data_IF_987073863757
#
_entry.id   IF_987073863757
#
_cell.length_a   1.000
_cell.length_b   1.000
_cell.length_c   1.000
_cell.angle_alpha   90.00
_cell.angle_beta   90.00
_cell.angle_gamma   90.00
#
_symmetry.space_group_name_H-M   'P 1'
#
loop_
_entity.id
_entity.type
_entity.pdbx_description
1 polymer ?
#
# COMPACT_ATOMS: atom_id res chain seq x y z
N UNK A 1 -10.16 20.62 7.04
CA UNK A 1 -10.15 19.15 6.27
C UNK A 1 -9.99 18.39 7.43
N UNK A 2 -10.60 16.96 7.75
CA UNK A 2 -10.24 16.25 8.83
C UNK A 2 -8.84 15.47 8.48
N UNK A 3 -8.01 15.22 9.43
CA UNK A 3 -6.75 14.48 9.57
C UNK A 3 -6.90 13.36 8.82
N UNK A 4 -5.71 13.33 7.34
CA UNK A 4 -5.82 12.01 6.97
C UNK A 4 -5.26 10.53 8.42
N UNK A 5 -5.87 9.35 8.62
CA UNK A 5 -5.48 8.59 9.32
C UNK A 5 -5.50 7.55 8.45
N UNK A 6 -4.57 6.30 8.71
CA UNK A 6 -4.18 4.96 7.65
C UNK A 6 -3.67 4.09 9.04
N UNK A 7 -4.08 3.04 8.67
CA UNK A 7 -3.41 1.89 9.45
C UNK A 7 -2.03 1.02 8.19
N UNK A 8 -1.08 1.21 8.82
CA UNK A 8 -0.11 0.93 8.31
C UNK A 8 0.74 -0.89 8.23
N UNK A 9 0.33 -1.27 7.16
CA UNK A 9 0.83 -2.65 7.03
C UNK A 9 2.66 -2.57 6.69
N UNK A 10 3.15 -2.42 7.07
CA UNK A 10 4.87 -2.16 6.75
C UNK A 10 5.53 -3.36 6.11
N UNK A 11 4.24 -4.16 5.86
CA UNK A 11 5.31 -6.12 5.23
C UNK A 11 6.93 -6.05 6.42
N UNK A 12 7.73 -6.76 5.73
CA UNK A 12 9.09 -7.62 6.73
C UNK A 12 10.06 -6.70 6.34
N UNK A 13 10.43 -5.98 4.94
CA UNK A 13 11.85 -5.66 4.71
C UNK A 13 11.38 -4.12 5.05
N UNK A 14 10.64 -3.48 5.38
CA UNK A 14 10.71 -1.96 6.05
C UNK A 14 11.05 -2.06 7.70
N UNK A 15 10.66 -3.14 8.19
CA UNK A 15 11.19 -4.04 9.66
C UNK A 15 12.78 -4.30 9.95
N UNK A 16 13.27 -4.94 8.98
CA UNK A 16 14.38 -5.37 9.04
C UNK A 16 15.57 -4.69 7.62
N UNK A 17 15.36 -5.02 7.04
CA UNK A 17 16.58 -5.54 5.81
C UNK A 17 16.99 -3.63 5.12
N UNK A 18 15.64 -3.03 5.31
CA UNK A 18 15.70 -1.83 4.49
C UNK A 18 14.75 -0.44 5.93
N UNK A 19 15.20 -0.66 7.12
CA UNK A 19 14.36 0.17 8.06
C UNK A 19 14.61 1.54 7.93
N UNK A 20 15.42 2.24 7.41
CA UNK A 20 15.24 3.43 6.90
C UNK A 20 14.14 3.75 6.14
N UNK A 21 13.57 3.16 5.18
CA UNK A 21 12.33 3.01 4.62
C UNK A 21 10.78 3.20 6.05
N UNK A 22 11.07 2.67 6.65
CA UNK A 22 9.99 2.85 7.71
C UNK A 22 9.94 4.16 8.47
N UNK A 23 11.20 4.42 8.68
CA UNK A 23 11.41 5.58 9.60
C UNK A 23 11.41 6.89 8.94
N UNK A 24 11.57 7.19 7.52
CA UNK A 24 11.21 8.47 6.37
C UNK A 24 9.76 8.06 6.16
N UNK A 25 9.19 7.30 6.02
CA UNK A 25 8.14 7.13 5.66
C UNK A 25 7.22 7.70 7.03
N UNK A 26 7.23 7.23 8.16
CA UNK A 26 7.03 7.93 9.50
C UNK A 26 7.23 9.29 9.67
N UNK A 27 8.69 9.97 9.49
CA UNK A 27 9.21 11.04 9.43
C UNK A 27 8.05 12.04 8.54
N UNK A 28 7.97 11.76 7.33
CA UNK A 28 6.84 11.79 6.00
C UNK A 28 5.61 12.03 6.55
N UNK A 29 4.88 11.33 6.90
CA UNK A 29 3.93 11.64 7.39
C UNK A 29 3.63 12.54 8.95
N UNK A 30 4.30 12.83 9.49
CA UNK A 30 4.39 13.59 10.28
C UNK A 30 4.63 14.91 9.97
N UNK A 31 5.38 15.04 8.91
CA UNK A 31 5.31 16.10 8.65
C UNK A 31 4.69 17.44 7.83
N UNK A 32 3.53 15.90 7.25
CA UNK A 32 2.71 15.88 6.32
C UNK A 32 1.16 16.17 7.43
N UNK A 33 1.42 16.22 8.29
CA UNK A 33 0.23 15.78 9.76
C UNK A 33 -0.92 14.89 9.27
N UNK A 34 -0.29 13.84 8.66
CA UNK A 34 -0.68 12.73 8.62
C UNK A 34 -0.65 11.41 9.73
N UNK A 35 -1.79 11.03 10.25
CA UNK A 35 -1.55 9.92 11.03
C UNK A 35 -1.55 8.78 10.99
N UNK A 36 -0.70 7.67 11.53
CA UNK A 36 -0.36 6.42 10.98
C UNK A 36 -0.11 5.47 12.24
N UNK A 37 -1.46 4.67 12.01
CA UNK A 37 -1.01 3.54 13.34
C UNK A 37 -0.51 2.14 12.76
N UNK A 38 0.77 1.85 13.40
CA UNK A 38 1.54 0.14 12.42
C UNK A 38 0.31 -0.72 13.15
N UNK A 39 0.14 -1.57 11.83
CA UNK A 39 -0.61 -2.98 12.52
C UNK A 39 0.95 -3.72 13.07
N UNK A 40 0.79 -3.91 14.13
CA UNK A 40 2.15 -4.21 14.87
C UNK A 40 2.15 -5.91 15.10
N UNK A 41 0.83 -6.64 14.77
CA UNK A 41 0.36 -7.96 15.27
C UNK A 41 0.30 -8.59 13.58
N UNK A 42 0.29 -7.66 12.49
CA UNK A 42 0.58 -8.11 11.21
C UNK A 42 1.38 -9.33 10.37
N UNK A 43 1.33 -9.94 10.05
CA UNK A 43 2.60 -10.86 9.30
C UNK A 43 2.78 -11.11 8.17
N UNK A 44 4.09 -11.64 7.92
CA UNK A 44 4.44 -11.43 6.32
C UNK A 44 3.23 -11.54 5.24
N UNK A 45 3.19 -11.23 4.33
CA UNK A 45 2.59 -11.15 3.11
C UNK A 45 2.45 -12.64 2.06
N UNK A 46 3.24 -13.05 2.36
CA UNK A 46 3.98 -14.17 1.58
C UNK A 46 4.48 -14.33 0.57
N UNK A 47 5.30 -12.46 -0.04
CA UNK A 47 5.69 -12.35 -0.87
C UNK A 47 5.57 -12.94 -2.07
N UNK A 48 6.19 -13.50 -3.04
CA UNK A 48 6.16 -14.13 -4.06
C UNK A 48 5.95 -15.75 -4.21
N UNK A 49 6.16 -16.48 -2.89
CA UNK A 49 6.44 -17.69 -3.22
C UNK A 49 5.24 -18.82 -2.23
N UNK A 50 4.01 -17.45 -1.33
CA UNK A 50 3.27 -18.47 -0.30
C UNK A 50 1.96 -19.44 -1.10
N UNK A 51 1.70 -18.02 -2.22
CA UNK A 51 0.12 -18.47 -2.92
C UNK A 51 1.08 -19.42 -4.22
N UNK A 52 2.17 -19.87 -4.36
CA UNK A 52 2.76 -20.79 -5.77
C UNK A 52 2.67 -21.86 -4.96
N UNK A 53 2.60 -22.30 -3.62
CA UNK A 53 2.71 -23.36 -2.60
C UNK A 53 1.60 -23.71 -2.32
N UNK A 54 0.73 -22.61 -1.88
CA UNK A 54 -0.62 -22.66 -0.99
C UNK A 54 -1.65 -21.49 -1.11
N UNK A 55 -2.17 -21.23 -1.70
CA UNK A 55 -3.23 -19.67 -2.59
C UNK A 55 -4.29 -19.60 -1.46
N UNK A 56 -4.83 -20.79 -0.59
CA UNK A 56 -5.63 -20.95 0.54
C UNK A 56 -5.28 -20.03 1.86
N UNK A 57 -3.80 -20.61 1.84
CA UNK A 57 -3.14 -20.46 3.20
C UNK A 57 -2.85 -18.65 3.01
N UNK A 58 -1.88 -18.44 1.90
CA UNK A 58 -1.95 -17.09 1.10
C UNK A 58 -3.18 -16.09 1.37
N UNK A 59 -4.24 -16.30 1.11
CA UNK A 59 -5.60 -15.56 1.23
C UNK A 59 -5.88 -15.56 2.98
N UNK A 60 -5.73 -16.75 3.53
CA UNK A 60 -5.97 -16.66 5.15
C UNK A 60 -5.08 -15.39 6.06
N UNK A 61 -3.84 -15.48 5.59
CA UNK A 61 -2.72 -14.84 6.05
C UNK A 61 -2.98 -12.90 5.52
N UNK A 62 -3.29 -13.05 4.66
CA UNK A 62 -3.59 -11.75 4.06
C UNK A 62 -4.64 -10.91 4.36
N UNK A 63 -5.82 -12.11 4.62
CA UNK A 63 -6.95 -11.59 5.18
C UNK A 63 -6.52 -11.22 6.22
N UNK A 64 -6.08 -12.08 7.25
CA UNK A 64 -5.48 -11.58 8.97
C UNK A 64 -5.09 -10.42 8.87
N UNK A 65 -4.32 -10.13 8.36
CA UNK A 65 -3.56 -8.40 8.45
C UNK A 65 -4.51 -7.28 7.66
N UNK A 66 -5.72 -7.81 6.88
CA UNK A 66 -6.82 -6.66 6.75
C UNK A 66 -7.77 -6.40 7.93
N UNK A 67 -8.35 -7.56 8.57
CA UNK A 67 -9.11 -7.48 9.52
C UNK A 67 -8.51 -6.44 10.97
N UNK A 68 -6.93 -6.58 10.76
CA UNK A 68 -6.59 -5.27 11.93
C UNK A 68 -7.03 -4.09 11.90
N UNK A 69 -6.74 -3.87 10.18
CA UNK A 69 -7.11 -2.58 10.01
C UNK A 69 -8.83 -2.33 10.07
N UNK A 70 -9.37 -3.07 10.03
CA UNK A 70 -11.09 -3.57 9.97
C UNK A 70 -11.32 -2.81 11.36
N UNK A 71 -10.57 -3.69 12.05
CA UNK A 71 -10.51 -2.96 13.38
C UNK A 71 -10.34 -2.37 14.25
N UNK A 72 -9.28 -1.27 13.34
CA UNK A 72 -9.47 0.20 13.69
C UNK A 72 -10.50 1.16 13.23
N UNK A 73 -11.44 0.52 12.02
CA UNK A 73 -12.26 1.09 10.74
C UNK A 73 -11.33 2.15 9.84
N UNK A 74 -10.26 1.87 9.76
CA UNK A 74 -8.59 2.35 8.89
C UNK A 74 -8.68 2.07 7.48
N UNK A 75 -8.63 3.19 6.67
CA UNK A 75 -8.10 2.45 5.75
C UNK A 75 -6.33 1.60 5.72
N UNK A 76 -6.29 0.07 5.53
CA UNK A 76 -4.83 -0.34 5.21
C UNK A 76 -3.69 0.37 4.39
N UNK A 77 -2.82 0.76 4.39
CA UNK A 77 -2.08 0.98 3.31
C UNK A 77 -0.54 0.37 3.56
N UNK A 78 0.20 0.44 2.52
CA UNK A 78 0.91 -0.35 2.79
C UNK A 78 2.35 0.78 1.74
N UNK A 79 3.65 0.69 1.85
CA UNK A 79 4.79 0.93 1.40
C UNK A 79 5.76 -0.02 0.44
N UNK A 80 4.99 -1.08 0.26
CA UNK A 80 5.66 -2.19 -0.32
C UNK A 80 4.92 -2.28 -1.50
N UNK A 81 5.53 -2.51 -2.94
CA UNK A 81 4.39 -3.18 -4.04
C UNK A 81 3.87 -4.50 -4.14
N UNK A 82 5.09 -5.40 -3.04
CA UNK A 82 4.47 -6.75 -3.35
C UNK A 82 3.66 -7.02 -2.33
N UNK A 83 3.60 -6.21 -1.07
CA UNK A 83 2.36 -6.01 -0.16
C UNK A 83 0.96 -5.72 -0.45
N UNK A 84 1.50 -4.84 -1.37
CA UNK A 84 -0.02 -3.86 -2.26
C UNK A 84 -0.73 -5.04 -3.05
N UNK A 85 -0.08 -5.94 -4.03
CA UNK A 85 -0.37 -6.88 -4.85
C UNK A 85 -1.36 -7.91 -3.91
N UNK A 86 -0.12 -8.60 -3.24
CA UNK A 86 -1.09 -9.90 -2.16
C UNK A 86 -2.29 -9.70 -1.35
N UNK A 87 -2.12 -8.37 -0.93
CA UNK A 87 -2.88 -7.76 -0.16
C UNK A 87 -4.24 -7.56 -1.23
N UNK A 88 -4.57 -6.74 -2.33
CA UNK A 88 -5.41 -6.75 -3.03
C UNK A 88 -5.85 -7.45 -3.79
N UNK A 89 -5.19 -8.66 -4.11
CA UNK A 89 -5.39 -9.82 -4.49
C UNK A 89 -6.50 -10.96 -3.89
N UNK A 90 -5.97 -10.59 -2.79
CA UNK A 90 -7.03 -11.49 -1.46
C UNK A 90 -7.68 -10.89 -1.15
N UNK A 91 -8.14 -9.34 -1.03
CA UNK A 91 -9.52 -8.19 -1.03
C UNK A 91 -10.49 -8.85 -2.14
N UNK A 92 -9.98 -8.39 -3.65
CA UNK A 92 -10.73 -9.36 -4.42
C UNK A 92 -11.30 -10.28 -4.11
N UNK A 93 -10.50 -11.36 -3.99
CA UNK A 93 -10.89 -12.91 -3.71
C UNK A 93 -11.90 -13.00 -3.07
N UNK A 94 -11.81 -12.31 -1.44
CA UNK A 94 -12.71 -12.19 -0.67
C UNK A 94 -13.91 -11.61 -0.85
N UNK A 95 -14.08 -10.65 -1.77
CA UNK A 95 -15.05 -9.58 -2.10
C UNK A 95 -16.21 -10.12 -2.94
N UNK A 96 -15.37 -10.93 -3.87
CA UNK A 96 -15.84 -11.53 -5.07
C UNK A 96 -16.41 -12.73 -4.85
N UNK A 97 -15.96 -13.67 -4.13
CA UNK A 97 -16.14 -15.10 -3.99
C UNK A 97 -16.84 -15.32 -2.30
N UNK A 98 -18.53 -14.98 -2.25
CA UNK A 98 -18.57 -15.46 -0.93
C UNK A 98 -18.59 -16.93 -0.34
N UNK A 99 -18.06 -18.01 -1.10
CA UNK A 99 -17.70 -19.43 -0.19
C UNK A 99 -16.11 -19.19 0.18
N UNK A 100 -15.37 -18.89 -0.64
CA UNK A 100 -14.01 -18.52 0.07
C UNK A 100 -14.14 -17.42 0.94
N UNK A 101 -14.50 -16.64 0.85
CA UNK A 101 -14.84 -15.22 2.18
C UNK A 101 -15.14 -16.48 3.23
N UNK A 102 -16.14 -17.42 3.44
CA UNK A 102 -16.80 -18.13 4.35
C UNK A 102 -15.27 -18.68 4.87
N UNK A 103 -15.01 -20.08 3.60
CA UNK A 103 -13.95 -20.57 4.41
C UNK A 103 -13.12 -20.27 5.14
N UNK A 104 -12.12 -18.85 4.30
CA UNK A 104 -11.39 -17.90 4.83
C UNK A 104 -11.89 -17.73 6.54
N UNK A 105 -12.82 -17.12 6.85
CA UNK A 105 -13.07 -16.64 8.22
C UNK A 105 -13.40 -18.10 9.01
N UNK A 106 -13.96 -19.07 8.92
CA UNK A 106 -13.51 -20.00 9.63
C UNK A 106 -12.33 -20.16 10.22
N UNK A 107 -11.28 -19.82 9.77
CA UNK A 107 -10.00 -19.76 10.18
C UNK A 107 -9.31 -18.91 10.79
N UNK A 108 -9.98 -17.45 10.41
CA UNK A 108 -9.64 -16.24 10.98
C UNK A 108 -10.45 -16.43 12.29
N UNK A 109 -11.88 -17.58 12.82
CA UNK A 109 -12.51 -17.29 13.92
C UNK A 109 -11.38 -17.91 15.29
N UNK A 110 -10.83 -18.98 14.44
CA UNK A 110 -9.82 -19.92 15.65
C UNK A 110 -8.60 -18.90 15.79
N UNK A 111 -9.13 -17.58 15.67
CA UNK A 111 -7.57 -16.38 16.45
C UNK A 111 -8.56 -15.28 16.80
N UNK A 112 -10.00 -15.23 16.62
CA UNK A 112 -11.05 -13.94 17.08
C UNK A 112 -10.99 -13.31 16.16
N UNK A 113 -10.73 -13.36 15.07
CA UNK A 113 -10.80 -12.39 13.71
C UNK A 113 -12.10 -12.75 12.65
N UNK A 114 -12.90 -11.66 11.61
CA UNK A 114 -13.54 -11.91 11.24
C UNK A 114 -13.39 -10.61 10.01
N UNK A 115 -12.89 -11.61 8.25
CA UNK A 115 -12.84 -10.29 7.31
C UNK A 115 -14.14 -10.16 7.11
N UNK A 116 -14.35 -8.61 6.77
CA UNK A 116 -15.75 -7.92 6.72
C UNK A 116 -15.69 -8.00 4.69
N UNK A 117 -14.69 -7.00 4.74
CA UNK A 117 -14.52 -5.78 3.33
C UNK A 117 -14.40 -4.60 3.56
N UNK A 118 -14.42 -4.18 4.78
CA UNK A 118 -14.66 -3.09 5.00
C UNK A 118 -13.07 -2.13 5.23
N UNK A 119 -12.47 -2.13 4.84
CA UNK A 119 -10.69 -1.65 5.00
C UNK A 119 -10.70 -1.56 3.03
N UNK A 120 -10.23 -0.52 2.81
CA UNK A 120 -9.47 -0.16 1.61
C UNK A 120 -7.90 -0.70 2.26
N UNK A 121 -7.55 -0.91 0.56
CA UNK A 121 -6.16 -1.59 0.53
C UNK A 121 -5.41 -0.64 -0.30
N UNK A 122 -4.51 0.30 0.09
CA UNK A 122 -3.47 1.14 -1.02
C UNK A 122 -2.38 1.06 -0.50
N UNK A 123 -1.63 1.37 -1.52
CA UNK A 123 -0.17 1.70 -1.24
C UNK A 123 -0.11 3.20 -0.60
N UNK A 124 1.04 3.92 -0.26
CA UNK A 124 0.98 5.04 0.72
C UNK A 124 1.57 6.05 -0.78
N UNK A 125 1.94 5.48 -1.56
CA UNK A 125 2.36 6.80 -2.66
C UNK A 125 0.99 7.36 -3.22
N UNK A 126 -0.10 6.53 -3.24
CA UNK A 126 -1.30 6.66 -3.90
C UNK A 126 -2.20 7.43 -2.93
N UNK A 127 -1.80 7.55 -1.88
CA UNK A 127 -2.38 7.92 -0.58
C UNK A 127 -1.77 9.58 -0.89
N UNK A 128 -0.95 9.90 -0.75
CA UNK A 128 0.01 11.08 -0.79
C UNK A 128 -0.89 11.82 -2.10
N UNK A 129 -0.48 11.15 -3.60
CA UNK A 129 -0.81 11.31 -4.68
C UNK A 129 -2.69 11.91 -4.81
N UNK A 130 -3.54 11.37 -4.77
CA UNK A 130 -5.06 10.93 -4.47
C UNK A 130 -5.61 11.41 -3.20
N UNK A 131 -5.28 11.60 -2.32
CA UNK A 131 -5.48 11.87 -1.10
C UNK A 131 -4.99 13.18 -0.54
N UNK A 132 -4.17 13.51 -0.23
CA UNK A 132 -3.55 14.43 0.70
C UNK A 132 -3.03 15.79 -0.69
N UNK A 133 -2.57 15.08 -2.06
CA UNK A 133 -2.42 16.00 -3.11
C UNK A 133 -0.91 16.61 -3.61
N UNK A 134 -0.90 16.66 -4.79
CA UNK A 134 0.35 16.83 -5.15
C UNK A 134 1.43 18.37 -5.11
N UNK A 135 -0.31 19.33 -4.98
CA UNK A 135 0.35 20.57 -4.56
C UNK A 135 0.12 20.95 -3.14
N UNK A 136 -0.33 20.13 -2.01
CA UNK A 136 -0.24 20.22 -0.46
C UNK A 136 1.75 19.71 -0.13
N UNK A 137 1.87 18.89 -1.48
CA UNK A 137 3.31 18.17 -0.78
C UNK A 137 4.14 19.04 -1.66
N UNK A 138 4.25 19.80 -2.35
CA UNK A 138 4.91 21.02 -3.07
C UNK A 138 5.30 22.38 -1.92
N UNK A 139 4.22 22.80 -1.39
CA UNK A 139 3.73 24.03 -0.57
C UNK A 139 4.84 23.08 1.02
N UNK A 140 5.11 22.06 0.98
CA UNK A 140 5.92 21.59 2.30
C UNK A 140 7.65 21.16 1.93
N UNK A 141 7.76 21.45 0.65
CA UNK A 141 9.10 21.65 0.34
C UNK A 141 9.93 22.37 0.82
N UNK A 142 11.78 22.10 1.33
CA UNK A 142 12.08 22.55 2.34
C UNK A 142 13.64 22.77 1.70
N UNK A 143 13.76 21.65 1.07
CA UNK A 143 15.10 20.92 -0.16
C UNK A 143 14.80 20.75 -1.28
N UNK A 144 14.23 21.41 -2.34
CA UNK A 144 14.40 21.05 -3.22
C UNK A 144 15.17 19.92 -3.70
N UNK A 145 14.57 19.39 -4.83
CA UNK A 145 15.61 17.70 -5.56
C UNK A 145 15.86 18.51 -7.27
N UNK A 146 15.97 19.85 -7.26
CA UNK A 146 16.27 20.37 -8.67
C UNK A 146 17.57 20.45 -9.29
N UNK A 147 18.43 19.62 -8.12
CA UNK A 147 19.87 19.02 -8.71
C UNK A 147 20.00 17.45 -8.93
N UNK A 148 18.86 16.70 -9.00
CA UNK A 148 18.44 15.24 -9.19
C UNK A 148 18.05 15.03 -10.18
N UNK A 149 18.38 14.70 -11.57
CA UNK A 149 17.64 13.60 -12.43
C UNK A 149 17.23 12.79 -11.58
N UNK A 150 16.23 12.00 -11.49
CA UNK A 150 15.91 10.92 -10.79
C UNK A 150 15.02 9.82 -12.14
N UNK A 151 15.29 8.66 -12.09
CA UNK A 151 14.54 7.74 -13.31
C UNK A 151 13.85 6.78 -11.97
N UNK A 152 12.48 6.85 -12.38
CA UNK A 152 11.25 6.20 -11.93
C UNK A 152 11.17 4.74 -11.77
N UNK A 153 11.72 4.26 -10.83
CA UNK A 153 11.32 2.66 -10.83
C UNK A 153 10.14 2.23 -10.41
N UNK A 154 9.14 2.05 -11.25
CA UNK A 154 7.17 1.99 -10.85
C UNK A 154 7.39 0.56 -9.79
N UNK A 155 7.92 -0.39 -10.13
CA UNK A 155 7.07 -2.08 -9.91
C UNK A 155 6.46 -2.12 -10.75
N UNK A 156 6.31 -3.76 -11.13
CA UNK A 156 5.26 -4.63 -11.48
C UNK A 156 4.27 -4.32 -10.32
N UNK A 157 3.95 -4.82 -9.42
CA UNK A 157 3.16 -5.26 -8.33
C UNK A 157 2.06 -3.94 -8.12
N UNK A 158 2.77 -2.51 -8.47
CA UNK A 158 1.69 -1.58 -8.23
C UNK A 158 0.60 -0.84 -9.35
N UNK A 159 1.09 -1.82 -9.96
CA UNK A 159 0.80 -0.50 -11.64
C UNK A 159 -0.46 -2.22 -12.11
N UNK A 160 0.42 -3.52 -11.98
CA UNK A 160 -0.41 -4.39 -12.65
C UNK A 160 -0.84 -5.68 -11.82
N UNK A 161 -1.54 -6.36 -12.08
CA UNK A 161 -2.53 -6.25 -12.69
C UNK A 161 -3.66 -5.11 -12.43
N UNK A 162 -3.95 -4.35 -13.79
CA UNK A 162 -4.77 -2.63 -13.94
C UNK A 162 -6.01 -3.27 -13.42
N UNK A 163 -6.83 -4.43 -13.64
CA UNK A 163 -8.42 -4.64 -12.78
C UNK A 163 -8.07 -4.47 -11.43
N UNK A 164 -7.29 -5.00 -10.77
CA UNK A 164 -6.94 -4.98 -8.98
C UNK A 164 -6.60 -3.52 -8.61
N UNK A 165 -5.93 -2.74 -9.51
CA UNK A 165 -5.42 -1.84 -9.04
C UNK A 165 -6.22 -0.31 -9.62
N UNK A 166 -6.91 -0.81 -10.40
CA UNK A 166 -7.45 0.65 -10.88
C UNK A 166 -7.74 1.63 -9.92
N UNK A 167 -9.46 1.16 -9.08
CA UNK A 167 -9.79 1.95 -8.15
C UNK A 167 -8.62 2.44 -6.89
N UNK A 168 -7.67 1.69 -6.73
CA UNK A 168 -6.22 2.28 -5.52
C UNK A 168 -5.33 3.08 -5.79
N UNK A 169 -5.25 3.06 -7.08
CA UNK A 169 -4.02 4.14 -7.98
C UNK A 169 -4.50 5.09 -9.04
N UNK A 170 -5.38 5.44 -8.83
CA UNK A 170 -6.10 6.93 -9.65
C UNK A 170 -5.94 6.46 -11.14
N UNK A 171 -6.10 4.80 -11.24
CA UNK A 171 -6.57 4.15 -12.74
C UNK A 171 -5.01 4.34 -13.70
N UNK A 172 -4.05 3.95 -13.15
CA UNK A 172 -2.83 4.48 -13.64
C UNK A 172 -2.51 3.04 -14.37
N UNK A 173 -2.32 3.99 -15.94
CA UNK A 173 -1.49 2.72 -16.70
C UNK A 173 -0.36 2.63 -16.95
N UNK A 174 0.11 0.60 -16.85
CA UNK A 174 0.72 0.07 -16.47
C UNK A 174 1.64 -0.12 -17.71
N UNK A 175 1.89 0.91 -19.15
CA UNK A 175 2.48 0.38 -19.94
C UNK A 175 2.85 2.64 -19.94
N UNK A 176 2.51 3.51 -19.30
CA UNK A 176 2.88 4.67 -19.63
C UNK A 176 2.59 5.21 -18.06
N UNK A 177 3.16 5.04 -17.29
CA UNK A 177 3.04 5.42 -15.78
C UNK A 177 3.02 6.33 -15.38
N UNK A 178 2.63 7.43 -14.56
CA UNK A 178 3.22 8.58 -14.42
C UNK A 178 3.36 9.20 -13.15
N UNK A 179 3.01 8.29 -11.88
CA UNK A 179 2.68 8.80 -10.64
C UNK A 179 3.79 9.05 -9.80
N UNK A 180 5.02 8.29 -10.20
CA UNK A 180 6.17 8.68 -9.96
C UNK A 180 7.39 10.17 -10.26
N UNK A 181 6.43 10.12 -11.60
CA UNK A 181 7.40 11.12 -12.23
C UNK A 181 6.18 12.93 -11.79
N UNK A 182 5.14 12.38 -11.27
CA UNK A 182 4.54 13.56 -11.00
C UNK A 182 4.60 14.61 -9.58
N UNK A 183 5.18 12.58 -8.94
CA UNK A 183 5.93 12.88 -7.33
C UNK A 183 6.89 13.69 -7.36
N UNK A 184 8.36 13.45 -8.38
CA UNK A 184 9.68 14.19 -8.51
C UNK A 184 9.09 15.13 -8.62
N UNK A 185 8.53 15.67 -9.92
CA UNK A 185 8.13 17.03 -10.07
C UNK A 185 7.51 17.92 -9.05
N UNK A 186 6.50 17.30 -8.52
CA UNK A 186 6.07 17.88 -7.23
C UNK A 186 7.35 18.38 -6.02
N UNK A 187 8.30 17.23 -6.14
CA UNK A 187 9.30 17.71 -5.35
C UNK A 187 10.83 18.95 -6.18
N UNK A 188 10.15 18.93 -7.06
CA UNK A 188 11.20 20.17 -7.87
C UNK A 188 12.30 19.08 -8.14
N UNK A 189 11.89 17.84 -8.42
CA UNK A 189 13.33 16.93 -9.22
C UNK A 189 12.92 17.24 -10.31
N UNK A 190 13.89 16.30 -11.60
CA UNK A 190 14.20 16.50 -12.88
C UNK A 190 13.62 14.65 -13.05
N UNK A 191 12.23 14.36 -13.61
CA UNK A 191 12.28 12.84 -13.88
C UNK A 191 12.89 12.42 -15.19
N UNK A 192 13.40 11.31 -15.54
CA UNK A 192 14.22 11.09 -16.90
C UNK A 192 13.33 9.91 -17.16
N UNK A 193 13.21 10.03 -18.74
CA UNK A 193 12.93 9.02 -19.40
C UNK A 193 14.34 8.18 -19.68
N UNK A 194 14.68 6.53 -20.04
CA UNK A 194 15.11 5.65 -19.89
C UNK A 194 15.16 4.86 -20.88
N UNK A 195 15.84 4.42 -22.25
CA UNK A 195 15.72 3.12 -22.94
C UNK A 195 16.20 1.70 -22.01
#
# INVERSE_FOLDING_TARGET
MSQLHYALFTGCTAKQSTPELLSSTLAVADKLGIKITILEEASCCGASHLQDFDEFLAHVLNARNICYAEKLGLTMITICNTCQLNSAMTKHALDTNPELKARVNEKLAEVGLEYKGTSEVKHFLYCLIDEYGLDNIKDKVKVPLSNFNIAPFYGCHNIRPSELHHNSNGGENPYTPTSLDRLIDALEGHPVDYE
#
